data_IF_804530777281
#
_entry.id   IF_804530777281
#
_cell.length_a   1.000
_cell.length_b   1.000
_cell.length_c   1.000
_cell.angle_alpha   90.00
_cell.angle_beta   90.00
_cell.angle_gamma   90.00
#
_symmetry.space_group_name_H-M   'P 1'
#
loop_
_entity.id
_entity.type
_entity.pdbx_description
1 polymer ?
#
# COMPACT_ATOMS: atom_id res chain seq x y z
N UNK A 1 12.66 10.76 -3.71
CA UNK A 1 11.09 9.70 -3.34
C UNK A 1 11.48 8.44 -2.69
N UNK A 2 10.64 8.56 -1.51
CA UNK A 2 11.04 7.00 -1.16
C UNK A 2 10.68 6.10 -1.80
N UNK A 3 11.06 4.42 -2.02
CA UNK A 3 10.19 3.64 -2.54
C UNK A 3 8.98 2.56 -1.68
N UNK A 4 7.98 2.22 -2.30
CA UNK A 4 7.30 1.79 -1.58
C UNK A 4 7.33 1.02 -0.36
N UNK A 5 8.29 0.00 -0.92
CA UNK A 5 9.20 -1.48 0.03
C UNK A 5 9.27 -0.29 1.29
N UNK A 6 10.19 0.54 1.00
CA UNK A 6 10.76 1.57 2.26
C UNK A 6 9.26 2.16 2.99
N UNK A 7 8.55 2.45 2.44
CA UNK A 7 7.46 3.27 3.40
C UNK A 7 6.26 1.95 4.22
N UNK A 8 6.34 0.97 3.14
CA UNK A 8 6.05 -0.26 4.08
C UNK A 8 6.93 -0.57 5.51
N UNK A 9 7.88 -0.53 5.44
CA UNK A 9 8.85 -1.03 6.31
C UNK A 9 9.00 0.27 7.36
N UNK A 10 8.80 1.53 6.98
CA UNK A 10 8.38 2.79 7.78
C UNK A 10 7.56 2.74 8.65
N UNK A 11 6.18 2.30 8.38
CA UNK A 11 5.15 2.30 8.55
C UNK A 11 3.86 1.06 8.63
N UNK A 12 5.05 0.04 8.80
CA UNK A 12 3.35 -1.25 9.09
C UNK A 12 4.14 -1.45 10.50
N UNK A 13 2.80 -1.60 11.20
CA UNK A 13 2.71 -1.68 12.89
C UNK A 13 3.80 -2.88 13.13
N UNK A 14 3.78 -3.03 14.82
CA UNK A 14 4.61 -4.03 15.03
C UNK A 14 4.26 -5.40 14.52
N UNK A 15 2.62 -5.71 15.00
CA UNK A 15 2.74 -6.82 14.27
C UNK A 15 2.68 -6.99 13.12
N UNK A 16 2.46 -6.11 12.29
CA UNK A 16 2.27 -6.59 10.87
C UNK A 16 0.60 -6.82 10.18
N UNK A 17 0.09 -6.00 11.20
CA UNK A 17 -1.27 -6.20 10.64
C UNK A 17 -1.99 -4.81 10.16
N UNK A 18 -1.24 -3.71 10.81
CA UNK A 18 -1.93 -2.63 10.19
C UNK A 18 -0.47 -1.78 9.41
N UNK A 19 -1.32 -1.27 8.32
CA UNK A 19 -0.35 -0.71 7.30
C UNK A 19 -1.05 0.97 6.94
N UNK A 20 -0.84 2.13 7.52
CA UNK A 20 -1.23 3.07 7.25
C UNK A 20 -0.62 4.18 6.21
N UNK A 21 -0.68 4.14 5.05
CA UNK A 21 0.38 5.02 4.26
C UNK A 21 -0.21 6.17 3.86
N UNK A 22 -1.03 6.78 4.71
CA UNK A 22 -2.15 8.38 3.76
C UNK A 22 -1.40 9.42 3.91
N UNK A 23 -1.32 10.25 3.21
CA UNK A 23 -0.34 11.25 3.00
C UNK A 23 0.62 10.91 2.30
N UNK A 24 1.20 9.65 1.26
CA UNK A 24 2.51 9.56 1.19
C UNK A 24 3.00 9.98 -0.55
N UNK A 25 1.76 10.32 -1.44
CA UNK A 25 1.72 10.63 -2.89
C UNK A 25 1.88 9.19 -3.65
N UNK A 26 1.40 8.26 -3.31
CA UNK A 26 2.07 7.02 -4.13
C UNK A 26 1.81 6.87 -5.34
N UNK A 27 0.24 7.65 -5.33
CA UNK A 27 0.03 7.66 -7.17
C UNK A 27 -0.36 5.80 -7.42
N UNK A 28 -0.78 5.96 -9.21
CA UNK A 28 -1.00 4.72 -9.26
C UNK A 28 -0.38 3.69 -9.40
N UNK A 29 0.78 4.17 -10.17
CA UNK A 29 2.71 3.40 -9.74
C UNK A 29 3.03 2.87 -8.66
N UNK A 30 3.02 3.90 -7.32
CA UNK A 30 3.19 3.48 -6.33
C UNK A 30 1.77 2.50 -5.56
N UNK A 31 0.41 2.25 -5.95
CA UNK A 31 -0.58 1.40 -5.61
C UNK A 31 -0.37 0.11 -6.92
N UNK A 32 0.06 0.06 -7.57
CA UNK A 32 0.24 -1.17 -8.39
C UNK A 32 1.70 -1.52 -7.78
N UNK A 33 2.49 -1.11 -7.46
CA UNK A 33 3.81 -1.38 -6.68
C UNK A 33 3.04 -2.10 -5.33
N UNK A 34 2.37 -1.31 -4.54
CA UNK A 34 2.16 -2.02 -2.85
C UNK A 34 1.47 -3.20 -3.32
N UNK A 35 0.33 -3.56 -4.28
CA UNK A 35 -0.16 -4.56 -4.61
C UNK A 35 0.85 -5.77 -4.41
N UNK A 36 1.43 -5.72 -5.63
CA UNK A 36 2.66 -6.84 -5.44
C UNK A 36 3.35 -7.01 -4.67
N UNK A 37 3.74 -5.84 -3.21
CA UNK A 37 4.23 -6.45 -2.41
C UNK A 37 3.56 -7.96 -1.26
N UNK A 38 4.76 -8.27 -0.88
CA UNK A 38 4.24 -9.82 -0.44
C UNK A 38 3.95 -9.48 1.73
N UNK A 39 4.18 -8.41 1.35
CA UNK A 39 4.27 -7.82 3.09
C UNK A 39 2.76 -7.49 3.29
N UNK A 40 1.90 -7.23 2.15
CA UNK A 40 0.69 -7.54 1.99
C UNK A 40 -0.41 -8.51 2.63
N UNK A 41 0.33 -9.76 3.01
CA UNK A 41 -0.48 -10.67 3.76
C UNK A 41 -0.57 -10.97 4.55
N UNK A 42 -0.09 -10.37 5.50
CA UNK A 42 -0.25 -10.53 7.00
C UNK A 42 -0.91 -9.10 7.41
N UNK A 43 -1.43 -8.09 6.36
CA UNK A 43 -2.30 -6.76 6.66
C UNK A 43 -3.67 -6.82 6.71
N UNK A 44 -4.31 -6.61 7.51
CA UNK A 44 -5.32 -6.74 7.90
C UNK A 44 -6.51 -5.20 7.68
N UNK A 45 -5.67 -4.16 7.74
CA UNK A 45 -5.86 -3.08 7.93
C UNK A 45 -4.87 -2.36 7.13
N UNK A 46 -5.43 -1.76 5.90
CA UNK A 46 -4.89 -1.03 4.58
C UNK A 46 -5.67 0.56 4.69
N UNK A 47 -4.82 1.36 4.86
CA UNK A 47 -5.07 2.92 4.69
C UNK A 47 -4.46 3.54 3.03
N UNK A 48 -5.27 3.96 2.60
CA UNK A 48 -4.38 4.74 1.54
C UNK A 48 -5.25 6.19 1.34
N UNK A 49 -5.43 6.79 2.08
CA UNK A 49 -6.06 8.00 2.16
C UNK A 49 -4.59 9.18 1.52
N UNK A 50 -5.23 9.69 0.79
CA UNK A 50 -4.84 11.18 0.11
C UNK A 50 -3.47 10.53 -0.32
N UNK A 51 -3.21 9.72 -1.54
CA UNK A 51 -2.47 9.06 -2.22
C UNK A 51 -2.17 9.42 -3.60
N UNK A 52 -3.56 10.27 -4.04
CA UNK A 52 -3.53 10.59 -5.69
C UNK A 52 -4.09 9.01 -6.29
N UNK A 53 -4.19 8.10 -5.77
CA UNK A 53 -5.15 6.85 -6.63
C UNK A 53 -6.20 7.08 -7.15
N UNK A 54 -5.96 6.84 -8.27
CA UNK A 54 -7.26 6.90 -9.25
C UNK A 54 -8.00 5.34 -9.93
N UNK A 55 -9.08 5.21 -10.58
CA UNK A 55 -9.74 3.77 -10.10
C UNK A 55 -8.65 2.51 -10.91
N UNK A 56 -7.72 2.93 -11.72
CA UNK A 56 -6.11 1.65 -11.97
C UNK A 56 -5.56 1.58 -10.88
N UNK A 57 -5.04 2.27 -10.27
CA UNK A 57 -4.23 2.01 -9.15
C UNK A 57 -5.41 0.99 -7.77
N UNK A 58 -6.74 1.75 -7.45
CA UNK A 58 -7.35 1.22 -6.72
C UNK A 58 -7.90 -0.26 -7.12
N UNK A 59 -8.28 -0.57 -8.31
CA UNK A 59 -8.44 -2.02 -9.07
C UNK A 59 -6.74 -2.53 -8.84
N UNK A 60 -5.78 -1.98 -8.91
CA UNK A 60 -5.12 -3.35 -8.77
C UNK A 60 -5.03 -3.66 -7.28
N UNK A 61 -5.63 -2.51 -6.53
CA UNK A 61 -4.80 -3.25 -5.15
C UNK A 61 -6.40 -3.96 -4.73
N UNK A 62 -7.63 -4.07 -5.00
CA UNK A 62 -8.79 -4.96 -5.28
C UNK A 62 -8.53 -5.69 -5.74
N UNK A 63 -7.64 -6.24 -6.57
CA UNK A 63 -7.72 -7.25 -7.85
C UNK A 63 -6.57 -8.05 -7.08
N UNK A 64 -5.46 -7.37 -6.37
CA UNK A 64 -3.94 -8.07 -5.60
C UNK A 64 -4.50 -9.81 -5.01
N UNK A 65 -3.78 -10.26 -5.26
CA UNK A 65 -3.65 -12.15 -4.77
C UNK A 65 -2.77 -11.64 -3.60
N UNK A 66 -2.25 -10.54 -2.97
CA UNK A 66 -1.49 -10.77 -1.91
C UNK A 66 -2.69 -9.91 -0.93
N UNK A 67 -3.84 -9.61 -0.94
CA UNK A 67 -4.55 -8.76 -0.17
C UNK A 67 -5.58 -9.83 0.64
#
# INVERSE_FOLDING_TARGET
>A
MASVEYLIKQFLSDDKKVLDLSNQVLGDKGAVTLAKSKHLKRVKRLTLANNNISDEGAMAIANSEQC
#
